data_IF_776580079476
#
_entry.id   IF_776580079476
#
_cell.length_a   1.000
_cell.length_b   1.000
_cell.length_c   1.000
_cell.angle_alpha   90.00
_cell.angle_beta   90.00
_cell.angle_gamma   90.00
#
_symmetry.space_group_name_H-M   'P 1'
#
loop_
_entity.id
_entity.type
_entity.pdbx_description
1 polymer ?
#
# COMPACT_ATOMS: atom_id res chain seq x y z
N UNK A 1 0.15 -3.22 -19.56
CA UNK A 1 -1.14 -4.15 -18.56
C UNK A 1 -1.58 -3.63 -17.75
N UNK A 2 -0.52 -4.40 -16.23
CA UNK A 2 -0.76 -3.95 -14.78
C UNK A 2 -0.93 -1.76 -15.00
N UNK A 3 -0.19 -0.51 -15.45
CA UNK A 3 -0.76 0.58 -15.89
C UNK A 3 -1.92 0.59 -15.97
N UNK A 4 -2.66 0.40 -17.27
CA UNK A 4 -3.48 0.51 -18.00
C UNK A 4 -4.67 -0.10 -16.91
N UNK A 5 -4.86 -1.13 -16.30
CA UNK A 5 -5.58 -1.38 -15.13
C UNK A 5 -5.51 -0.36 -13.98
N UNK A 6 -4.42 0.06 -13.67
CA UNK A 6 -4.40 1.10 -12.55
C UNK A 6 -4.98 2.30 -12.67
N UNK A 7 -4.65 2.80 -14.37
CA UNK A 7 -5.42 4.04 -15.32
C UNK A 7 -7.17 3.71 -15.21
N UNK A 8 -7.38 2.80 -15.72
CA UNK A 8 -9.09 2.41 -15.42
C UNK A 8 -9.60 2.42 -13.89
N UNK A 9 -8.84 2.37 -12.93
CA UNK A 9 -9.20 2.26 -11.21
C UNK A 9 -9.33 3.73 -11.24
N UNK A 10 -7.88 4.22 -11.50
CA UNK A 10 -8.32 5.70 -11.36
C UNK A 10 -9.36 6.80 -11.92
N UNK A 11 -9.33 6.50 -13.23
CA UNK A 11 -10.56 6.84 -14.50
C UNK A 11 -12.26 6.71 -13.53
N UNK A 12 -12.15 5.56 -12.72
CA UNK A 12 -13.56 4.92 -12.36
C UNK A 12 -13.10 5.32 -10.71
N UNK A 13 -12.35 5.86 -9.86
CA UNK A 13 -12.57 6.02 -8.48
C UNK A 13 -13.85 6.31 -7.75
N UNK A 14 -14.58 7.10 -9.08
CA UNK A 14 -15.67 8.16 -7.81
C UNK A 14 -16.71 6.75 -8.07
N UNK A 15 -16.99 5.77 -8.96
CA UNK A 15 -17.78 4.60 -9.58
C UNK A 15 -17.27 3.40 -8.24
N UNK A 16 -15.86 3.25 -8.05
CA UNK A 16 -15.49 2.78 -7.01
C UNK A 16 -16.24 3.05 -5.52
N UNK A 17 -16.03 4.06 -5.31
CA UNK A 17 -16.42 4.71 -4.35
C UNK A 17 -17.54 4.49 -4.06
N UNK A 18 -18.55 4.78 -4.87
CA UNK A 18 -20.34 4.43 -5.20
C UNK A 18 -20.34 3.09 -4.68
N UNK A 19 -20.01 2.00 -4.81
CA UNK A 19 -20.05 0.69 -4.77
C UNK A 19 -21.05 0.61 -5.59
N UNK A 20 -21.17 1.12 -6.68
CA UNK A 20 -21.97 0.82 -7.67
C UNK A 20 -21.59 -0.27 -8.93
N UNK A 21 -22.81 -0.42 -9.62
CA UNK A 21 -21.82 -1.95 -10.80
C UNK A 21 -21.09 -1.90 -11.90
N UNK A 22 -20.82 -0.45 -11.91
CA UNK A 22 -19.43 0.02 -12.59
C UNK A 22 -18.36 -0.27 -11.97
N UNK A 23 -18.28 0.42 -10.41
CA UNK A 23 -17.15 0.25 -9.02
C UNK A 23 -17.02 -1.31 -9.47
N UNK A 24 -18.14 -2.25 -8.83
CA UNK A 24 -17.86 -3.57 -8.45
C UNK A 24 -17.06 -4.19 -9.27
N UNK A 25 -17.30 -3.96 -10.26
CA UNK A 25 -16.91 -4.71 -12.25
C UNK A 25 -15.52 -4.22 -12.20
N UNK A 26 -15.68 -3.22 -11.85
CA UNK A 26 -13.97 -2.61 -12.38
C UNK A 26 -13.04 -2.97 -11.08
N UNK A 27 -13.41 -3.08 -9.99
CA UNK A 27 -12.46 -3.88 -9.35
C UNK A 27 -12.34 -5.06 -9.48
N UNK A 28 -13.37 -6.22 -9.57
CA UNK A 28 -13.81 -7.47 -9.85
C UNK A 28 -12.34 -7.95 -11.61
N UNK A 29 -12.72 -6.78 -12.41
CA UNK A 29 -11.68 -7.24 -13.38
C UNK A 29 -10.29 -6.65 -13.46
N UNK A 30 -9.82 -5.63 -12.11
CA UNK A 30 -8.88 -5.78 -11.73
C UNK A 30 -7.71 -6.80 -10.84
N UNK A 31 -8.66 -7.25 -10.02
CA UNK A 31 -8.01 -8.51 -9.27
C UNK A 31 -8.21 -9.33 -10.32
N UNK A 32 -8.76 -9.94 -11.08
CA UNK A 32 -8.86 -10.81 -12.41
C UNK A 32 -7.48 -11.21 -13.10
N UNK A 33 -7.15 -9.79 -13.52
CA UNK A 33 -6.20 -9.16 -14.27
C UNK A 33 -4.64 -9.35 -13.99
N UNK A 34 -5.05 -9.03 -12.21
CA UNK A 34 -3.76 -9.36 -11.50
C UNK A 34 -3.32 -10.82 -11.33
N UNK A 35 -4.35 -11.90 -10.75
CA UNK A 35 -4.37 -12.96 -10.78
C UNK A 35 -3.50 -13.47 -12.24
N UNK A 36 -4.23 -13.09 -13.45
CA UNK A 36 -3.47 -13.33 -14.58
C UNK A 36 -2.27 -13.13 -14.99
N UNK A 37 -1.81 -11.37 -14.36
CA UNK A 37 -0.49 -10.99 -14.44
C UNK A 37 0.63 -12.01 -13.84
N UNK A 38 -0.13 -12.37 -12.32
CA UNK A 38 0.92 -13.27 -11.54
C UNK A 38 1.28 -14.50 -12.20
N UNK A 39 0.25 -15.10 -13.10
CA UNK A 39 0.57 -16.30 -13.32
C UNK A 39 1.47 -16.18 -14.74
N UNK A 40 1.00 -14.96 -15.37
CA UNK A 40 1.70 -15.13 -16.63
C UNK A 40 3.71 -14.86 -16.24
N UNK A 41 3.52 -14.30 -14.97
CA UNK A 41 4.88 -13.93 -15.22
C UNK A 41 5.88 -14.98 -14.67
N UNK A 42 5.10 -16.23 -13.99
CA UNK A 42 5.38 -17.06 -12.84
C UNK A 42 6.17 -15.96 -11.26
N UNK A 43 5.26 -15.24 -11.01
CA UNK A 43 5.61 -14.60 -9.71
C UNK A 43 4.66 -13.67 -9.21
N UNK A 44 4.20 -13.68 -7.49
CA UNK A 44 3.93 -12.23 -7.27
C UNK A 44 4.35 -11.06 -7.43
N UNK A 45 5.79 -11.24 -7.41
CA UNK A 45 6.45 -9.96 -7.62
C UNK A 45 6.34 -9.25 -8.47
N UNK A 46 5.20 -9.24 -9.49
CA UNK A 46 4.45 -8.22 -10.41
C UNK A 46 3.21 -7.69 -9.65
N UNK A 47 2.85 -7.92 -8.72
CA UNK A 47 1.19 -7.57 -7.58
C UNK A 47 1.94 -6.96 -6.38
N UNK A 48 3.55 -7.63 -5.94
CA UNK A 48 4.01 -7.17 -4.61
C UNK A 48 5.31 -6.95 -4.68
N UNK A 49 5.70 -5.96 -4.15
CA UNK A 49 6.34 -5.50 -3.80
C UNK A 49 7.03 -4.42 -2.19
N UNK A 50 7.59 -3.56 -2.07
CA UNK A 50 7.57 -2.85 -0.64
C UNK A 50 6.25 -2.67 0.24
N UNK A 51 5.28 -2.78 -0.75
CA UNK A 51 4.05 -2.07 0.14
C UNK A 51 3.01 -3.33 0.79
N UNK A 52 3.50 -4.43 0.08
CA UNK A 52 3.11 -5.78 0.62
C UNK A 52 3.64 -6.34 1.66
N UNK A 53 5.10 -5.81 1.68
CA UNK A 53 6.28 -5.78 3.04
C UNK A 53 6.18 -5.62 4.26
N UNK A 54 5.11 -4.10 3.78
CA UNK A 54 4.97 -2.74 5.03
C UNK A 54 3.58 -3.57 5.49
N UNK A 55 2.31 -3.82 4.79
CA UNK A 55 1.19 -4.67 5.10
C UNK A 55 1.24 -5.93 6.24
N UNK A 56 2.65 -7.13 5.26
CA UNK A 56 2.79 -8.17 6.79
C UNK A 56 3.31 -7.59 7.87
N UNK A 57 4.34 -6.90 7.41
CA UNK A 57 5.02 -6.41 9.06
C UNK A 57 4.07 -5.42 9.94
N UNK A 58 3.07 -4.93 9.44
CA UNK A 58 2.18 -4.39 10.19
C UNK A 58 0.61 -5.54 10.60
N UNK A 59 0.51 -6.43 9.80
CA UNK A 59 0.05 -7.76 10.06
C UNK A 59 0.78 -8.39 11.18
N UNK A 60 1.77 -8.57 11.52
CA UNK A 60 2.70 -9.39 12.17
C UNK A 60 3.01 -8.65 13.21
N UNK A 61 3.22 -7.09 13.76
CA UNK A 61 3.19 -6.32 14.55
C UNK A 61 2.14 -5.90 15.14
N UNK A 62 0.69 -5.94 14.68
CA UNK A 62 -0.29 -5.20 15.31
C UNK A 62 -1.25 -6.57 15.03
N UNK A 63 -1.74 -6.96 13.88
CA UNK A 63 -2.67 -7.60 12.97
C UNK A 63 -4.06 -6.52 13.53
N UNK A 64 -3.83 -5.16 13.14
CA UNK A 64 -5.12 -4.41 12.53
C UNK A 64 -5.42 -3.84 11.51
N UNK A 65 -6.74 -3.58 11.36
CA UNK A 65 -6.71 -3.24 10.15
C UNK A 65 -6.93 -4.67 8.91
N UNK A 66 -7.90 -4.46 7.79
CA UNK A 66 -8.24 -5.43 6.61
C UNK A 66 -6.43 -5.50 5.59
N UNK A 67 -5.71 -6.22 5.53
CA UNK A 67 -4.96 -6.37 4.29
C UNK A 67 -4.92 -5.01 3.22
N UNK A 68 -5.77 -5.21 2.38
CA UNK A 68 -5.84 -3.66 1.55
C UNK A 68 -5.97 -2.74 1.37
N UNK A 69 -6.26 -1.99 3.25
CA UNK A 69 -5.87 -0.83 3.89
C UNK A 69 -4.36 -1.01 4.38
N UNK A 70 -4.03 -1.88 4.90
CA UNK A 70 -2.58 -1.96 5.43
C UNK A 70 -1.85 -1.57 4.36
N UNK A 71 -1.66 -2.35 2.69
CA UNK A 71 -1.27 -2.40 1.49
C UNK A 71 -1.32 -0.47 1.09
N UNK A 72 -2.49 -0.12 0.93
CA UNK A 72 -2.84 1.00 0.45
C UNK A 72 -1.67 2.20 1.62
N UNK A 73 -1.93 2.03 2.73
CA UNK A 73 -0.49 3.20 3.68
C UNK A 73 0.65 2.61 3.23
N UNK A 74 0.97 1.21 3.17
CA UNK A 74 2.45 0.68 2.92
C UNK A 74 2.38 1.21 0.85
N UNK A 75 1.45 1.77 0.46
CA UNK A 75 1.87 2.19 -0.96
C UNK A 75 1.93 3.38 -1.16
N UNK A 76 1.48 4.19 0.16
CA UNK A 76 1.68 5.90 0.34
C UNK A 76 3.52 6.18 0.78
N UNK A 77 3.60 5.50 1.52
CA UNK A 77 5.23 5.04 1.98
C UNK A 77 5.91 4.74 1.13
N UNK A 78 5.61 3.60 0.13
CA UNK A 78 7.00 3.31 -0.87
C UNK A 78 6.74 3.98 -1.97
N UNK A 79 5.41 4.54 -2.69
CA UNK A 79 5.60 5.99 -3.46
C UNK A 79 6.62 6.98 -2.93
N UNK A 80 6.65 7.43 -2.02
CA UNK A 80 7.12 8.45 -0.96
C UNK A 80 8.70 8.18 -1.72
N UNK A 81 9.65 7.38 -0.77
CA UNK A 81 10.70 6.55 -0.90
C UNK A 81 11.10 6.53 -2.32
N UNK A 82 10.17 5.95 -2.97
CA UNK A 82 10.51 5.83 -4.61
C UNK A 82 10.63 7.43 -5.32
N UNK A 83 10.61 8.39 -4.63
CA UNK A 83 10.39 9.95 -5.23
C UNK A 83 9.32 9.85 -6.52
N UNK A 84 7.69 9.06 -6.28
CA UNK A 84 6.46 9.14 -6.79
C UNK A 84 5.75 10.06 -6.18
N UNK A 85 4.25 10.58 -7.14
CA UNK A 85 3.69 11.15 -6.51
C UNK A 85 2.45 10.04 -5.14
N UNK A 86 3.33 10.47 -4.21
CA UNK A 86 2.15 9.85 -2.78
C UNK A 86 1.09 10.39 -2.58
N UNK A 87 1.17 11.83 -3.22
CA UNK A 87 -0.56 12.33 -2.74
C UNK A 87 -1.38 12.09 -3.63
N UNK A 88 -0.76 11.91 -5.23
CA UNK A 88 -1.80 11.00 -5.96
C UNK A 88 -2.61 9.41 -5.14
N UNK A 89 -1.46 8.96 -4.67
CA UNK A 89 -2.12 7.82 -4.00
C UNK A 89 -3.13 8.09 -3.28
N UNK A 90 -2.78 8.88 -1.84
CA UNK A 90 -3.32 9.45 -0.81
C UNK A 90 -4.81 9.88 -1.13
N UNK A 91 -4.84 10.77 -1.85
CA UNK A 91 -5.94 11.11 -2.81
C UNK A 91 -6.88 10.61 -3.15
N UNK A 92 -6.69 8.83 -4.03
CA UNK A 92 -7.39 7.94 -4.24
C UNK A 92 -7.94 7.27 -3.29
N UNK A 93 -7.05 7.06 -2.13
CA UNK A 93 -7.30 6.29 -1.28
C UNK A 93 -8.55 6.91 -0.46
N UNK A 94 -8.19 8.25 0.25
CA UNK A 94 -9.17 9.09 0.95
C UNK A 94 -10.47 9.00 0.06
N UNK A 95 -10.52 9.34 -1.39
CA UNK A 95 -11.80 9.01 -2.35
C UNK A 95 -12.66 8.15 -2.59
N UNK A 96 -12.00 6.83 -1.90
CA UNK A 96 -12.56 5.50 -1.58
C UNK A 96 -13.08 5.46 -0.27
N UNK A 97 -12.66 6.40 0.85
CA UNK A 97 -12.53 6.44 2.26
C UNK A 97 -11.87 4.91 3.21
N UNK A 98 -10.58 5.05 1.69
CA UNK A 98 -9.18 3.83 2.83
C UNK A 98 -8.81 4.74 3.57
N UNK A 99 -8.28 4.05 4.61
CA UNK A 99 -7.57 5.18 6.10
C UNK A 99 -6.23 5.19 4.99
N UNK A 100 -5.89 6.16 5.49
CA UNK A 100 -4.59 7.35 5.08
C UNK A 100 -3.32 7.83 6.40
N UNK A 101 -3.76 7.26 7.86
CA UNK A 101 -3.16 7.93 8.84
C UNK A 101 -2.89 6.53 9.92
N UNK A 102 -1.71 6.56 10.73
CA UNK A 102 -2.16 5.64 11.27
C UNK A 102 -2.92 4.78 12.35
N UNK A 103 -3.71 6.10 12.78
CA UNK A 103 -4.89 6.19 13.35
C UNK A 103 -5.95 5.78 13.03
N UNK A 104 -6.39 5.96 11.59
CA UNK A 104 -7.72 5.27 11.01
C UNK A 104 -7.39 3.98 11.03
N UNK A 105 -6.45 3.37 10.94
CA UNK A 105 -6.02 2.05 11.02
C UNK A 105 -5.82 1.21 12.60
N UNK A 106 -6.31 2.44 13.06
CA UNK A 106 -6.30 1.84 14.64
C UNK A 106 -4.72 1.27 15.12
N UNK A 107 -3.40 1.88 14.49
CA UNK A 107 -2.12 1.65 14.28
C UNK A 107 -1.21 2.34 15.93
N UNK A 108 -0.91 2.37 16.88
CA UNK A 108 0.09 3.71 17.25
C UNK A 108 1.32 4.17 16.59
N UNK A 109 1.78 4.77 16.88
CA UNK A 109 3.32 5.50 16.11
C UNK A 109 4.22 4.35 16.29
N UNK A 110 3.99 3.87 17.27
CA UNK A 110 5.50 2.75 18.01
C UNK A 110 5.13 1.70 17.20
N UNK A 111 3.84 1.03 16.87
CA UNK A 111 3.62 -0.12 16.72
C UNK A 111 3.86 0.25 15.00
N UNK A 112 3.34 1.09 14.18
CA UNK A 112 3.80 1.11 12.61
C UNK A 112 4.76 1.64 12.36
N UNK A 113 6.05 2.49 13.29
CA UNK A 113 7.52 2.18 13.19
C UNK A 113 7.96 1.52 13.31
N UNK A 114 7.41 0.34 14.25
CA UNK A 114 8.69 -1.06 14.16
C UNK A 114 8.25 -2.13 13.23
N UNK A 115 7.15 -1.98 12.77
CA UNK A 115 6.48 -2.84 11.18
C UNK A 115 7.67 -1.96 10.11
N UNK A 116 7.91 -1.03 9.84
CA UNK A 116 8.60 0.02 9.15
C UNK A 116 10.18 -0.51 8.99
N UNK A 117 10.55 -0.75 10.79
CA UNK A 117 12.08 -1.53 10.65
C UNK A 117 12.06 -2.79 10.25
N UNK A 118 11.58 -3.88 10.31
CA UNK A 118 11.53 -5.15 9.88
C UNK A 118 10.71 -5.59 8.60
N UNK A 119 10.01 -4.54 7.73
CA UNK A 119 9.27 -4.79 6.74
C UNK A 119 10.04 -5.56 5.41
N UNK A 120 11.60 -4.93 5.48
CA UNK A 120 11.93 -5.26 4.30
C UNK A 120 12.98 -7.10 4.93
N UNK A 121 12.44 -7.46 5.84
CA UNK A 121 12.78 -8.97 6.76
C UNK A 121 11.62 -10.06 6.32
N UNK A 122 10.00 -9.22 5.62
CA UNK A 122 8.96 -10.37 5.40
C UNK A 122 9.28 -10.97 4.48
N UNK A 123 9.95 -10.97 3.19
CA UNK A 123 10.42 -11.66 2.51
C UNK A 123 11.83 -11.52 1.86
N UNK A 124 12.87 -12.61 1.29
CA UNK A 124 13.71 -12.28 0.40
C UNK A 124 13.54 -11.27 -0.46
N UNK A 125 13.59 -10.64 -0.86
CA UNK A 125 13.08 -9.68 -1.78
C UNK A 125 13.61 -8.10 -2.05
N UNK A 126 14.48 -7.63 -3.11
CA UNK A 126 15.38 -6.80 -2.80
C UNK A 126 14.24 -5.48 -3.17
N UNK A 127 13.81 -4.33 -2.70
CA UNK A 127 13.12 -3.17 -3.07
C UNK A 127 13.78 -2.02 -2.13
N UNK A 128 13.20 -1.15 -2.40
CA UNK A 128 13.46 0.60 -1.60
C UNK A 128 13.49 0.33 -0.53
N UNK A 129 13.02 -0.73 0.41
CA UNK A 129 13.66 -0.80 1.60
C UNK A 129 15.15 -1.05 2.33
N UNK A 130 15.75 -1.44 0.97
CA UNK A 130 16.72 -1.79 1.05
C UNK A 130 17.22 -3.18 2.36
N UNK A 131 18.52 -3.30 2.26
CA UNK A 131 18.78 -4.47 3.16
C UNK A 131 19.01 -4.44 4.77
N UNK A 132 18.89 -3.08 5.31
CA UNK A 132 18.47 -2.55 6.07
C UNK A 132 17.71 -2.04 7.59
N UNK A 133 16.67 -1.96 6.30
CA UNK A 133 15.53 -1.17 6.70
C UNK A 133 15.55 0.09 7.24
N UNK A 134 14.51 0.52 7.78
CA UNK A 134 14.66 1.89 8.31
C UNK A 134 14.88 2.31 9.39
N UNK A 135 15.66 3.15 10.05
CA UNK A 135 16.39 3.25 11.40
C UNK A 135 14.51 3.91 11.75
N UNK A 136 14.56 3.87 13.75
CA UNK A 136 13.27 5.04 14.23
C UNK A 136 13.63 6.39 13.65
N UNK A 137 13.92 7.11 13.65
CA UNK A 137 14.25 8.41 13.62
C UNK A 137 13.90 8.51 11.66
N UNK A 138 14.29 7.99 10.89
CA UNK A 138 13.93 7.99 9.77
C UNK A 138 12.50 7.62 9.29
N UNK A 139 12.29 6.22 9.94
CA UNK A 139 10.41 6.23 9.89
C UNK A 139 9.54 6.97 10.15
N UNK A 140 10.30 7.44 11.53
CA UNK A 140 9.42 8.85 11.55
C UNK A 140 9.18 10.35 11.14
N UNK A 141 10.36 10.29 10.85
CA UNK A 141 10.20 11.55 9.97
C UNK A 141 9.63 11.43 8.61
N UNK A 142 10.09 9.85 7.97
CA UNK A 142 8.95 9.66 6.54
C UNK A 142 7.71 9.76 6.90
N UNK A 143 7.12 8.88 7.64
CA UNK A 143 5.23 9.29 8.41
C UNK A 143 4.67 10.47 8.74
N UNK A 144 5.85 11.54 9.10
CA UNK A 144 5.29 13.22 9.29
C UNK A 144 5.20 13.75 7.95
N UNK A 145 6.53 13.41 7.21
CA UNK A 145 6.03 14.04 5.81
C UNK A 145 5.29 13.52 5.14
N UNK A 146 4.45 12.32 4.95
CA UNK A 146 3.51 11.73 4.58
C UNK A 146 2.29 11.81 4.92
N UNK A 147 2.27 12.77 6.30
CA UNK A 147 0.97 12.56 6.96
C UNK A 147 0.43 11.48 7.47
N UNK A 148 0.70 10.50 7.46
CA UNK A 148 0.61 8.96 7.94
C UNK A 148 0.48 9.30 9.53
N UNK A 149 0.95 9.67 10.51
CA UNK A 149 1.52 10.37 11.70
C UNK A 149 1.16 11.65 11.71
N UNK A 150 0.74 12.65 12.91
CA UNK A 150 1.13 14.21 13.10
C UNK A 150 2.22 14.23 13.93
#
# INVERSE_FOLDING_TARGET
MAESILNLLLRRVKDVAAQNYIGIKTLFYAEVMDGYLMELANTTRVAAGSEHLIAFAIEHVAGKGMHGEQVGLGTIISAYLQNRDWRMVREALETVGAPTTADELGLSKEELIKALQIAHQMRNWYTILGDRGLSVGKAERLLRYTKIIG
#
